data_IF_823144718658
#
_entry.id   IF_823144718658
#
_cell.length_a   1.000
_cell.length_b   1.000
_cell.length_c   1.000
_cell.angle_alpha   90.00
_cell.angle_beta   90.00
_cell.angle_gamma   90.00
#
_symmetry.space_group_name_H-M   'P 1'
#
loop_
_entity.id
_entity.type
_entity.pdbx_description
1 polymer ?
#
# COMPACT_ATOMS: atom_id res chain seq x y z
N UNK A 1 -7.00 20.88 26.80
CA UNK A 1 -7.04 19.93 25.75
C UNK A 1 -6.29 20.74 24.90
N UNK A 2 -4.75 20.00 24.43
CA UNK A 2 -3.90 20.48 23.22
C UNK A 2 -4.82 19.80 22.11
N UNK A 3 -4.90 19.94 20.87
CA UNK A 3 -5.62 19.95 19.60
C UNK A 3 -4.28 18.90 19.09
N UNK A 4 -4.01 18.21 18.85
CA UNK A 4 -3.43 17.10 18.25
C UNK A 4 -2.75 17.43 16.56
N UNK A 5 -3.70 18.55 16.25
CA UNK A 5 -3.55 19.45 14.88
C UNK A 5 -2.85 20.76 14.65
N UNK A 6 -2.00 20.45 13.57
CA UNK A 6 -1.41 21.84 12.99
C UNK A 6 -2.08 22.29 12.35
N UNK A 7 -2.71 23.51 12.34
CA UNK A 7 -2.85 24.43 11.18
C UNK A 7 -1.75 25.74 10.49
N UNK A 8 -1.91 25.37 9.47
CA UNK A 8 -0.81 26.20 9.32
C UNK A 8 -1.02 26.74 7.66
N UNK A 9 -0.94 27.89 6.87
CA UNK A 9 -0.92 28.42 6.05
C UNK A 9 -0.81 26.98 4.35
N UNK A 10 -1.60 26.82 3.76
CA UNK A 10 -1.04 26.11 2.81
C UNK A 10 0.68 26.62 1.59
N UNK A 11 0.95 26.07 1.65
CA UNK A 11 2.20 26.06 0.99
C UNK A 11 2.32 24.78 -0.22
N UNK A 12 2.79 25.03 -1.42
CA UNK A 12 3.46 24.56 -2.15
C UNK A 12 4.49 23.94 -1.64
N UNK A 13 4.35 22.55 -1.28
CA UNK A 13 5.89 21.88 -1.44
C UNK A 13 6.23 20.97 -2.15
N UNK A 14 6.87 20.06 -2.54
CA UNK A 14 7.30 18.76 -3.32
C UNK A 14 6.55 17.32 -2.65
N UNK A 15 5.31 17.24 -3.09
CA UNK A 15 4.72 16.05 -2.71
C UNK A 15 5.23 14.57 -3.45
N UNK A 16 5.57 13.43 -3.33
CA UNK A 16 5.30 12.16 -4.45
C UNK A 16 4.24 12.21 -4.99
N UNK A 17 4.54 11.78 -6.35
CA UNK A 17 3.06 11.27 -7.01
C UNK A 17 3.25 9.72 -7.28
N UNK A 18 2.22 9.75 -7.50
CA UNK A 18 1.12 8.36 -7.25
C UNK A 18 0.91 8.24 -8.31
N UNK A 19 1.35 6.90 -9.86
CA UNK A 19 0.55 6.90 -10.66
C UNK A 19 0.34 5.20 -10.91
N UNK A 20 -0.34 5.53 -12.14
CA UNK A 20 -1.01 3.76 -12.98
C UNK A 20 -0.78 4.14 -13.78
N UNK A 21 -0.08 2.75 -14.51
CA UNK A 21 0.27 2.79 -16.17
C UNK A 21 -0.09 1.60 -16.24
N UNK A 22 -0.64 1.52 -17.20
CA UNK A 22 -2.14 0.38 -17.54
C UNK A 22 -2.29 -0.14 -19.10
N UNK A 23 -1.85 -1.13 -19.00
CA UNK A 23 -2.15 -1.65 -20.66
C UNK A 23 -2.09 -3.63 -20.53
N UNK A 24 -2.01 -3.77 -22.08
CA UNK A 24 -1.75 -5.15 -22.41
C UNK A 24 -0.05 -5.30 -21.98
N UNK A 25 -0.12 -6.25 -21.97
CA UNK A 25 1.75 -7.18 -22.36
C UNK A 25 1.67 -6.70 -23.26
N UNK A 26 3.06 -6.04 -23.06
CA UNK A 26 4.19 -5.65 -24.15
C UNK A 26 3.48 -4.16 -25.12
N UNK A 27 3.01 -3.91 -24.18
CA UNK A 27 2.38 -2.08 -24.47
C UNK A 27 3.53 -1.16 -24.14
N UNK A 28 4.68 -1.55 -23.73
CA UNK A 28 5.76 -0.62 -23.18
C UNK A 28 5.41 -0.17 -22.06
N UNK A 29 4.84 -0.37 -21.11
CA UNK A 29 4.76 0.39 -19.66
C UNK A 29 5.64 0.26 -18.57
N UNK A 30 6.56 -0.89 -18.80
CA UNK A 30 7.90 -0.95 -17.46
C UNK A 30 8.78 -0.01 -18.17
N UNK A 31 9.00 0.28 -19.45
CA UNK A 31 9.96 1.22 -19.93
C UNK A 31 9.52 2.73 -20.03
N UNK A 32 8.16 3.51 -20.44
CA UNK A 32 7.64 3.99 -19.94
C UNK A 32 7.75 4.69 -18.76
N UNK A 33 6.92 3.70 -17.45
CA UNK A 33 7.40 3.79 -16.28
C UNK A 33 8.93 4.37 -15.58
N UNK A 34 10.01 3.92 -16.35
CA UNK A 34 11.32 3.57 -16.37
C UNK A 34 11.58 5.32 -16.51
N UNK A 35 11.03 5.88 -17.82
CA UNK A 35 11.78 7.08 -18.06
C UNK A 35 10.72 8.18 -17.43
N UNK A 36 9.65 7.91 -16.76
CA UNK A 36 9.01 8.84 -16.46
C UNK A 36 9.41 9.17 -14.82
N UNK A 37 9.60 7.96 -14.06
CA UNK A 37 10.33 7.88 -12.76
C UNK A 37 12.16 8.73 -12.91
N UNK A 38 12.89 8.55 -13.99
CA UNK A 38 13.65 9.37 -14.49
C UNK A 38 13.98 10.38 -14.14
N UNK A 39 12.86 11.03 -14.87
CA UNK A 39 12.20 12.60 -15.23
C UNK A 39 11.65 13.00 -13.75
N UNK A 40 10.96 12.24 -13.37
CA UNK A 40 10.64 13.21 -11.51
C UNK A 40 11.55 12.93 -10.24
N UNK A 41 12.84 11.97 -10.73
CA UNK A 41 13.74 12.45 -9.92
C UNK A 41 15.14 13.06 -10.09
N UNK A 42 14.88 13.28 -11.66
CA UNK A 42 16.35 13.64 -12.34
C UNK A 42 17.79 12.87 -12.51
N UNK A 43 19.06 13.26 -13.30
CA UNK A 43 19.56 12.56 -13.54
C UNK A 43 20.78 11.32 -12.54
N UNK A 44 20.96 12.01 -11.36
CA UNK A 44 21.31 11.78 -10.12
C UNK A 44 20.47 11.27 -8.84
N UNK A 45 18.82 10.89 -9.37
CA UNK A 45 18.40 10.55 -8.52
C UNK A 45 18.24 9.01 -7.94
N UNK A 46 17.33 8.26 -7.53
CA UNK A 46 17.91 7.03 -7.34
C UNK A 46 16.02 6.70 -7.71
N UNK A 47 16.60 5.39 -9.00
CA UNK A 47 15.26 4.63 -8.73
C UNK A 47 15.40 3.64 -8.86
N UNK A 48 13.90 2.39 -8.86
CA UNK A 48 13.96 1.07 -8.72
C UNK A 48 12.48 0.44 -9.10
N UNK A 49 12.99 -0.87 -9.39
CA UNK A 49 12.04 -1.67 -9.72
C UNK A 49 11.61 -2.66 -8.76
N UNK A 50 10.51 -3.02 -8.40
CA UNK A 50 10.04 -4.20 -7.52
C UNK A 50 9.51 -4.88 -8.66
N UNK A 51 9.94 -5.87 -9.35
CA UNK A 51 10.08 -6.80 -10.57
C UNK A 51 9.24 -8.02 -9.82
N UNK A 52 8.02 -8.35 -10.43
CA UNK A 52 7.18 -9.52 -9.74
C UNK A 52 7.42 -10.27 -11.12
N UNK A 53 7.79 -9.82 -12.57
CA UNK A 53 7.33 -10.56 -13.50
C UNK A 53 8.79 -11.19 -14.10
N UNK A 54 9.65 -11.61 -13.08
CA UNK A 54 10.71 -12.40 -13.46
C UNK A 54 11.98 -11.70 -14.35
N UNK A 55 12.59 -10.67 -14.17
CA UNK A 55 13.54 -10.06 -14.36
C UNK A 55 13.59 -9.42 -15.31
N UNK A 56 12.08 -9.28 -16.15
CA UNK A 56 11.99 -8.47 -17.49
C UNK A 56 12.29 -6.97 -17.51
N UNK A 57 12.02 -6.00 -16.36
CA UNK A 57 13.06 -4.78 -16.26
C UNK A 57 14.06 -4.74 -16.73
N UNK A 58 14.97 -5.72 -16.32
CA UNK A 58 16.45 -6.02 -16.62
C UNK A 58 17.18 -5.38 -18.06
N UNK A 59 16.24 -5.72 -19.03
CA UNK A 59 16.60 -5.13 -20.16
C UNK A 59 16.45 -3.97 -20.75
N UNK A 60 16.28 -3.24 -19.82
CA UNK A 60 16.59 -1.43 -20.06
C UNK A 60 17.89 -1.01 -19.10
N UNK A 61 18.22 -1.54 -18.55
CA UNK A 61 19.34 -1.70 -17.55
C UNK A 61 20.44 -0.68 -17.74
N UNK A 62 21.20 -0.48 -19.31
CA UNK A 62 21.72 -0.29 -20.00
C UNK A 62 21.69 0.90 -20.47
N UNK A 63 20.28 1.09 -20.70
CA UNK A 63 19.80 2.22 -21.48
C UNK A 63 19.98 3.76 -21.08
N UNK A 64 21.03 4.47 -22.08
CA UNK A 64 21.61 6.10 -21.20
C UNK A 64 20.18 6.93 -20.77
N UNK A 65 19.13 6.88 -21.47
CA UNK A 65 17.95 7.44 -21.46
C UNK A 65 17.30 7.30 -19.98
N UNK A 66 17.39 6.06 -19.53
CA UNK A 66 17.14 5.86 -17.99
C UNK A 66 18.06 5.82 -17.20
N UNK A 67 19.55 6.00 -17.26
CA UNK A 67 20.65 6.43 -16.79
C UNK A 67 21.09 5.38 -15.29
N UNK A 68 20.61 4.00 -15.37
CA UNK A 68 20.83 2.92 -14.39
C UNK A 68 19.61 3.06 -13.53
N UNK A 69 19.03 1.73 -12.76
CA UNK A 69 18.28 1.56 -11.96
C UNK A 69 18.47 0.51 -11.09
N UNK A 70 18.15 0.55 -9.65
CA UNK A 70 17.85 -0.41 -9.09
C UNK A 70 16.68 -1.98 -9.07
N UNK A 71 17.37 -2.94 -8.96
CA UNK A 71 16.09 -3.76 -8.67
C UNK A 71 16.26 -4.69 -8.09
N UNK A 72 14.74 -4.73 -7.46
CA UNK A 72 14.58 -5.82 -6.31
C UNK A 72 13.66 -7.09 -7.36
N UNK A 73 14.11 -8.19 -7.28
CA UNK A 73 13.05 -9.14 -7.43
C UNK A 73 12.17 -10.14 -6.32
N UNK A 74 10.75 -10.00 -6.68
CA UNK A 74 9.85 -9.98 -5.58
C UNK A 74 9.10 -11.81 -6.09
N UNK A 75 9.77 -12.77 -5.36
CA UNK A 75 8.40 -13.87 -5.22
C UNK A 75 7.72 -13.74 -5.12
N UNK A 76 6.90 -15.23 -5.24
CA UNK A 76 5.48 -15.33 -4.20
C UNK A 76 5.78 -15.42 -3.23
N UNK A 77 4.92 -14.91 -1.94
CA UNK A 77 3.21 -14.57 -2.32
C UNK A 77 3.47 -13.53 -2.34
N UNK A 78 2.56 -12.74 -3.21
CA UNK A 78 2.47 -11.32 -3.72
C UNK A 78 0.74 -11.46 -2.52
N UNK A 79 0.83 -11.17 -1.33
CA UNK A 79 0.27 -10.74 -0.46
C UNK A 79 0.16 -9.68 -0.23
N UNK A 80 -0.50 -8.11 0.15
CA UNK A 80 -0.50 -6.77 0.83
C UNK A 80 0.79 -6.74 1.36
N UNK A 81 0.47 -7.42 2.51
CA UNK A 81 1.81 -7.71 3.63
C UNK A 81 3.30 -7.63 3.30
N UNK A 82 3.40 -8.84 2.23
CA UNK A 82 4.53 -8.98 1.42
C UNK A 82 5.23 -7.87 0.94
N UNK A 83 3.93 -7.19 -0.14
CA UNK A 83 4.00 -6.28 -1.48
C UNK A 83 4.58 -5.20 -0.26
N UNK A 84 3.77 -4.64 0.56
CA UNK A 84 4.50 -3.25 1.55
C UNK A 84 6.35 -3.74 2.30
N UNK A 85 6.62 -5.04 2.26
CA UNK A 85 7.87 -5.25 2.63
C UNK A 85 8.65 -5.04 1.63
N UNK A 86 8.41 -5.05 0.50
CA UNK A 86 9.40 -4.80 -0.79
C UNK A 86 9.45 -3.07 -0.72
N UNK A 87 8.21 -2.47 -0.81
CA UNK A 87 8.39 -0.99 -0.70
C UNK A 87 9.28 -0.54 0.32
N UNK A 88 8.75 -0.89 1.66
CA UNK A 88 9.84 -0.66 2.89
C UNK A 88 11.42 -1.05 2.37
N UNK A 89 11.65 -2.56 1.76
CA UNK A 89 12.92 -2.61 1.85
C UNK A 89 13.72 -1.51 0.56
N UNK A 90 12.81 -0.83 -0.26
CA UNK A 90 12.97 -0.21 -1.43
C UNK A 90 12.86 1.50 -0.52
N UNK A 91 12.77 2.04 0.21
CA UNK A 91 12.97 3.46 0.72
C UNK A 91 14.13 3.16 1.86
N UNK A 92 14.51 1.75 2.20
CA UNK A 92 15.71 1.78 3.33
C UNK A 92 16.83 1.92 2.72
N UNK A 93 16.72 1.25 1.19
CA UNK A 93 17.90 1.72 0.07
C UNK A 93 17.95 3.14 -0.66
N UNK A 94 16.76 3.60 -0.32
CA UNK A 94 16.93 5.06 -0.40
C UNK A 94 16.58 5.55 -1.73
N UNK A 95 15.43 4.62 -2.17
CA UNK A 95 14.72 4.56 -3.80
C UNK A 95 14.18 6.15 -3.64
N UNK A 96 14.03 6.85 -4.66
CA UNK A 96 13.31 8.50 -4.34
C UNK A 96 11.68 8.10 -5.62
N UNK A 97 12.31 7.11 -6.40
CA UNK A 97 11.16 6.62 -7.14
C UNK A 97 10.98 4.95 -7.42
N UNK A 98 9.78 4.41 -6.91
CA UNK A 98 9.50 3.18 -6.83
C UNK A 98 8.65 2.64 -7.81
N UNK A 99 9.13 1.71 -9.27
CA UNK A 99 8.02 1.52 -9.99
C UNK A 99 8.03 -0.34 -9.41
N UNK A 100 6.26 -0.71 -9.28
CA UNK A 100 6.02 -1.88 -8.84
C UNK A 100 5.45 -2.27 -10.22
N UNK A 101 6.33 -3.13 -10.99
CA UNK A 101 6.02 -4.22 -11.86
C UNK A 101 5.85 -5.48 -11.62
N UNK A 102 4.73 -6.31 -12.11
CA UNK A 102 3.49 -5.79 -11.96
C UNK A 102 2.79 -5.79 -11.07
N UNK A 103 1.75 -4.69 -10.06
CA UNK A 103 1.03 -4.79 -9.23
C UNK A 103 -0.49 -5.55 -9.41
N UNK A 104 -0.80 -5.90 -10.45
CA UNK A 104 -1.57 -6.46 -11.04
C UNK A 104 -1.89 -7.98 -10.03
N UNK A 105 -0.16 -8.46 -9.91
CA UNK A 105 0.04 -9.86 -8.84
C UNK A 105 -0.19 -9.68 -7.44
N UNK A 106 -0.60 -8.57 -7.03
CA UNK A 106 -1.17 -8.67 -6.14
C UNK A 106 -2.87 -9.02 -5.96
N UNK A 107 -3.06 -8.74 -6.89
CA UNK A 107 -4.58 -8.93 -7.50
C UNK A 107 -4.55 -10.26 -7.56
N UNK A 108 -4.02 -10.89 -8.47
CA UNK A 108 -3.87 -12.34 -8.76
C UNK A 108 -3.07 -13.30 -9.15
N UNK A 109 -2.01 -12.80 -8.55
CA UNK A 109 -0.92 -13.74 -8.35
C UNK A 109 -1.05 -14.92 -6.88
N UNK A 110 -0.46 -15.65 -6.88
CA UNK A 110 -0.08 -16.48 -6.02
C UNK A 110 0.23 -15.87 -4.51
N UNK A 111 -0.58 -16.23 -3.34
CA UNK A 111 -0.91 -15.28 -2.12
C UNK A 111 -1.74 -13.83 -1.96
N UNK A 112 -2.04 -13.32 -3.43
CA UNK A 112 -2.95 -12.23 -3.64
C UNK A 112 -4.30 -12.29 -3.24
N UNK A 113 -4.97 -10.99 -4.00
CA UNK A 113 -6.28 -10.60 -3.30
C UNK A 113 -7.55 -11.66 -3.72
N UNK A 114 -7.36 -12.54 -5.11
CA UNK A 114 -8.07 -13.63 -5.30
C UNK A 114 -7.92 -14.91 -4.52
N UNK A 115 -6.89 -15.30 -4.36
CA UNK A 115 -6.85 -16.31 -3.50
C UNK A 115 -6.84 -16.11 -1.94
N UNK A 116 -6.95 -14.84 -1.33
CA UNK A 116 -7.40 -14.81 0.06
C UNK A 116 -8.84 -14.82 -0.08
N UNK A 117 -9.50 -14.37 -1.08
CA UNK A 117 -10.79 -14.47 -1.17
C UNK A 117 -11.15 -15.68 -1.13
N UNK A 118 -11.03 -16.56 -1.86
CA UNK A 118 -10.61 -18.50 -1.86
C UNK A 118 -10.93 -18.69 -0.66
N UNK A 119 -9.62 -18.77 0.20
CA UNK A 119 -9.11 -19.08 1.44
C UNK A 119 -10.10 -18.96 2.37
N UNK A 120 -11.05 -17.39 2.54
CA UNK A 120 -11.97 -17.09 3.13
C UNK A 120 -13.31 -17.69 3.19
N UNK A 121 -13.25 -17.88 1.66
CA UNK A 121 -15.08 -19.36 1.68
C UNK A 121 -14.67 -20.19 2.40
N UNK A 122 -13.37 -20.92 2.72
CA UNK A 122 -13.49 -22.19 3.22
C UNK A 122 -13.50 -21.81 4.23
N UNK A 123 -12.76 -20.60 5.35
CA UNK A 123 -13.33 -20.86 6.50
C UNK A 123 -14.26 -20.53 6.95
N UNK A 124 -14.96 -19.33 6.37
CA UNK A 124 -16.37 -19.16 6.93
C UNK A 124 -17.34 -20.36 6.28
N UNK A 125 -17.46 -20.86 4.95
CA UNK A 125 -17.92 -22.29 5.25
C UNK A 125 -17.56 -23.23 6.41
N UNK A 126 -16.93 -23.24 6.93
CA UNK A 126 -16.49 -24.00 8.20
C UNK A 126 -17.11 -23.78 9.49
N UNK A 127 -16.59 -22.08 9.78
CA UNK A 127 -18.01 -21.40 10.68
C UNK A 127 -19.29 -21.55 10.01
N UNK A 128 -19.47 -20.96 9.38
CA UNK A 128 -21.45 -21.74 9.32
C UNK A 128 -22.03 -23.39 9.67
N UNK A 129 -20.72 -24.13 9.02
CA UNK A 129 -21.08 -25.99 9.31
C UNK A 129 -21.05 -26.40 10.99
N UNK A 130 -20.27 -25.50 11.34
CA UNK A 130 -20.00 -25.54 13.03
C UNK A 130 -20.99 -24.38 13.66
N UNK A 131 -21.71 -23.36 13.09
CA UNK A 131 -22.95 -23.12 13.51
C UNK A 131 -23.85 -23.15 13.27
N UNK A 132 -24.42 -24.03 12.47
CA UNK A 132 -25.83 -24.86 11.96
C UNK A 132 -26.22 -23.98 11.15
N UNK A 133 -25.76 -22.67 10.31
CA UNK A 133 -26.05 -21.60 9.90
C UNK A 133 -26.26 -21.91 8.38
N UNK A 134 -26.73 -21.44 7.50
CA UNK A 134 -27.03 -21.20 5.99
C UNK A 134 -25.76 -20.58 5.39
N UNK A 135 -25.34 -20.89 3.94
CA UNK A 135 -23.77 -20.45 3.54
C UNK A 135 -24.12 -19.10 2.58
N UNK A 136 -25.43 -18.55 2.92
CA UNK A 136 -25.72 -17.55 1.29
C UNK A 136 -24.82 -16.33 1.87
N UNK A 137 -24.38 -16.10 2.96
CA UNK A 137 -23.56 -14.68 2.94
C UNK A 137 -22.36 -15.29 2.72
N UNK A 138 -21.92 -16.23 2.89
CA UNK A 138 -20.15 -16.39 2.33
C UNK A 138 -19.75 -15.76 1.20
N UNK A 139 -20.43 -15.51 0.16
CA UNK A 139 -20.06 -15.02 -1.22
C UNK A 139 -19.58 -13.48 -1.55
N UNK A 140 -20.38 -12.34 -0.25
CA UNK A 140 -19.91 -11.32 -0.58
C UNK A 140 -18.87 -10.89 1.14
N UNK A 141 -18.91 -11.72 2.05
CA UNK A 141 -18.25 -11.50 3.54
C UNK A 141 -16.80 -11.90 3.30
N UNK A 142 -16.62 -13.22 1.86
CA UNK A 142 -15.31 -13.76 1.84
C UNK A 142 -14.48 -12.05 1.08
N UNK A 143 -14.79 -11.16 0.56
CA UNK A 143 -14.23 -9.96 0.47
C UNK A 143 -13.58 -8.50 1.02
N UNK A 144 -14.15 -9.15 2.83
CA UNK A 144 -13.99 -8.56 3.96
C UNK A 144 -12.42 -8.16 3.97
N UNK A 145 -11.92 -9.09 4.28
CA UNK A 145 -10.70 -9.06 4.55
C UNK A 145 -9.56 -8.91 4.25
N UNK A 146 -9.85 -9.40 2.55
CA UNK A 146 -8.94 -9.25 1.85
C UNK A 146 -8.60 -7.66 0.74
N UNK A 147 -9.85 -7.25 0.73
CA UNK A 147 -10.06 -5.85 0.99
C UNK A 147 -9.63 -4.90 1.60
N UNK A 148 -9.68 -5.40 3.16
CA UNK A 148 -9.49 -4.43 4.32
C UNK A 148 -7.54 -4.34 4.31
N UNK A 149 -6.86 -5.66 4.03
CA UNK A 149 -5.74 -5.54 3.49
C UNK A 149 -5.23 -5.10 2.58
N UNK A 150 -5.52 -5.08 1.58
CA UNK A 150 -5.37 -4.35 0.33
C UNK A 150 -5.39 -2.76 0.23
N UNK A 151 -6.90 -1.86 1.15
CA UNK A 151 -6.75 -0.68 1.34
C UNK A 151 -5.66 -0.31 2.13
N UNK A 152 -5.02 -1.59 3.38
CA UNK A 152 -4.17 -0.90 4.00
C UNK A 152 -2.82 -0.82 3.60
N UNK A 153 -2.44 -1.70 2.29
CA UNK A 153 -1.52 -1.52 1.67
C UNK A 153 -1.62 -0.18 0.81
N UNK A 154 -2.46 0.00 -0.15
CA UNK A 154 -2.61 1.25 -0.84
C UNK A 154 -2.13 2.36 0.02
N UNK A 155 -3.01 2.36 1.11
CA UNK A 155 -2.83 3.45 1.85
C UNK A 155 -1.19 3.54 2.60
N UNK A 156 -0.70 2.72 2.12
CA UNK A 156 0.85 2.63 3.17
C UNK A 156 1.42 2.87 2.00
N UNK A 157 1.94 2.78 0.54
CA UNK A 157 2.15 3.24 -0.28
C UNK A 157 2.26 4.37 -0.72
N UNK A 158 0.96 5.14 -0.69
CA UNK A 158 0.81 6.24 -0.88
C UNK A 158 0.90 6.96 -0.03
N UNK A 159 1.58 7.10 1.16
CA UNK A 159 1.77 7.91 2.17
C UNK A 159 3.03 7.78 2.26
N UNK A 160 4.20 7.10 1.65
CA UNK A 160 5.65 6.74 1.25
C UNK A 160 6.18 8.32 0.56
N UNK A 161 7.72 8.72 1.28
CA UNK A 161 8.26 9.73 1.10
C UNK A 161 8.83 9.40 -0.79
N UNK A 162 8.33 8.72 -1.17
CA UNK A 162 9.03 8.38 -2.89
C UNK A 162 7.98 8.68 -3.90
N UNK A 163 7.81 8.74 -4.87
CA UNK A 163 7.23 8.43 -6.14
C UNK A 163 6.77 6.95 -6.66
N UNK A 164 5.72 6.60 -6.65
CA UNK A 164 5.30 5.29 -6.53
C UNK A 164 4.24 4.93 -8.22
N UNK A 165 4.88 4.42 -9.00
CA UNK A 165 4.54 3.98 -10.07
C UNK A 165 4.16 2.45 -9.91
N UNK A 166 2.62 1.92 -10.23
CA UNK A 166 2.15 0.88 -10.66
C UNK A 166 2.01 0.72 -11.68
N UNK A 167 2.12 -0.93 -12.19
CA UNK A 167 1.69 -1.18 -13.58
C UNK A 167 0.56 -2.26 -13.16
N UNK A 168 -0.28 -2.30 -14.41
CA UNK A 168 -0.92 -2.64 -14.22
C UNK A 168 -1.45 -3.30 -15.37
N UNK A 169 -1.47 -5.16 -16.07
CA UNK A 169 -2.02 -5.65 -16.86
C UNK A 169 -3.77 -5.41 -17.57
N UNK A 170 -3.52 -5.34 -19.01
CA UNK A 170 -5.10 -5.41 -19.06
C UNK A 170 -5.27 -6.92 -19.89
N UNK A 171 -6.81 -7.15 -19.49
CA UNK A 171 -7.09 -8.65 -20.06
C UNK A 171 -8.29 -8.50 -20.92
N UNK A 172 -8.62 -9.26 -22.41
CA UNK A 172 -9.91 -8.79 -22.64
C UNK A 172 -10.97 -9.69 -22.27
N UNK A 173 -11.73 -8.79 -21.45
CA UNK A 173 -13.07 -9.18 -20.46
C UNK A 173 -14.31 -9.38 -21.81
N UNK A 174 -15.14 -10.23 -21.65
CA UNK A 174 -16.72 -9.79 -22.01
C UNK A 174 -17.54 -9.44 -20.58
N UNK A 175 -17.74 -8.15 -20.89
CA UNK A 175 -19.05 -7.25 -20.47
C UNK A 175 -20.55 -7.86 -20.91
N UNK A 176 -20.96 -8.44 -19.96
CA UNK A 176 -22.34 -9.39 -20.01
C UNK A 176 -23.52 -8.04 -19.80
N UNK A 177 -22.68 -6.86 -19.35
CA UNK A 177 -24.03 -5.92 -19.30
C UNK A 177 -24.20 -5.32 -20.25
N UNK A 178 -23.46 -5.05 -20.95
CA UNK A 178 -24.04 -4.59 -22.42
C UNK A 178 -25.10 -5.68 -23.61
N UNK A 179 -25.75 -5.15 -24.15
CA UNK A 179 -26.78 -5.99 -25.15
C UNK A 179 -26.74 -5.87 -26.82
N UNK A 180 -25.80 -6.81 -27.48
CA UNK A 180 -25.42 -7.59 -26.90
C UNK A 180 -23.54 -7.53 -26.06
N UNK A 181 -23.59 -8.65 -25.58
CA UNK A 181 -22.67 -8.68 -24.98
C UNK A 181 -21.09 -8.26 -25.92
N UNK A 182 -20.13 -7.60 -25.28
CA UNK A 182 -19.21 -6.99 -25.67
C UNK A 182 -17.62 -7.00 -25.35
N UNK A 183 -16.89 -7.40 -26.35
CA UNK A 183 -15.74 -7.37 -25.71
C UNK A 183 -14.81 -6.05 -25.31
N UNK A 184 -14.20 -5.73 -23.99
CA UNK A 184 -13.70 -4.81 -23.32
C UNK A 184 -12.44 -4.99 -22.75
N UNK A 185 -11.44 -4.05 -22.58
CA UNK A 185 -9.90 -4.61 -21.96
C UNK A 185 -10.71 -3.90 -20.69
N UNK A 186 -10.06 -4.73 -19.51
CA UNK A 186 -9.89 -4.62 -18.42
C UNK A 186 -9.02 -4.68 -17.40
N UNK A 187 -8.94 -4.01 -16.66
CA UNK A 187 -7.76 -3.70 -15.69
C UNK A 187 -7.47 -5.26 -14.54
N UNK A 188 -6.47 -5.82 -14.42
CA UNK A 188 -6.14 -6.52 -13.16
C UNK A 188 -5.83 -5.83 -11.89
N UNK A 189 -6.97 -5.71 -11.72
CA UNK A 189 -6.48 -4.66 -10.09
C UNK A 189 -7.64 -5.00 -9.47
N UNK A 190 -8.33 -4.57 -8.01
CA UNK A 190 -9.13 -4.02 -6.89
C UNK A 190 -9.48 -3.08 -7.80
N UNK A 191 -11.22 -2.85 -8.08
CA UNK A 191 -11.87 -2.08 -8.79
C UNK A 191 -11.65 -0.46 -8.38
N UNK A 192 -11.43 -0.46 -6.88
CA UNK A 192 -11.09 1.43 -6.13
C UNK A 192 -9.61 1.51 -6.06
N UNK A 193 -8.84 0.99 -6.54
CA UNK A 193 -7.06 0.79 -6.51
C UNK A 193 -6.56 2.19 -7.28
N UNK A 194 -7.21 2.44 -8.38
CA UNK A 194 -7.07 3.42 -9.40
C UNK A 194 -7.58 4.49 -9.05
N UNK A 195 -8.58 4.45 -7.87
CA UNK A 195 -8.57 5.99 -7.20
C UNK A 195 -7.84 6.39 -6.22
N UNK A 196 -7.22 5.59 -5.39
CA UNK A 196 -6.24 6.38 -4.95
C UNK A 196 -5.04 7.05 -5.17
N UNK A 197 -4.88 6.91 -6.94
CA UNK A 197 -3.77 7.21 -7.55
C UNK A 197 -3.75 8.35 -7.80
N UNK A 198 -2.72 9.31 -8.23
CA UNK A 198 -3.29 11.11 -8.80
C UNK A 198 -3.32 11.18 -9.92
N UNK A 199 -2.31 10.11 -11.11
CA UNK A 199 -2.23 9.86 -12.50
C UNK A 199 -2.61 8.33 -12.81
N UNK A 200 -3.45 8.71 -13.73
CA UNK A 200 -3.82 7.18 -14.70
C UNK A 200 -3.42 7.34 -16.15
N UNK A 201 -2.34 6.27 -17.13
CA UNK A 201 -2.19 6.49 -18.28
C UNK A 201 -2.48 4.84 -18.82
N UNK A 202 -3.12 4.74 -19.76
CA UNK A 202 -3.68 3.52 -20.69
C UNK A 202 -2.90 3.85 -22.20
N UNK A 203 -1.68 2.62 -22.15
CA UNK A 203 -1.31 1.99 -23.09
C UNK A 203 -2.04 1.43 -24.10
N UNK A 204 -1.89 2.10 -25.14
CA UNK A 204 -2.18 1.33 -26.38
C UNK A 204 -0.92 0.07 -26.51
N UNK A 205 -1.20 -0.69 -28.24
CA UNK A 205 -0.53 -1.94 -28.42
C UNK A 205 0.75 -1.13 -29.42
N UNK A 206 0.34 0.51 -29.80
CA UNK A 206 1.13 1.34 -30.50
C UNK A 206 2.15 2.23 -29.49
N UNK A 207 2.26 1.75 -28.23
CA UNK A 207 3.45 2.16 -27.55
C UNK A 207 3.00 3.62 -26.87
N UNK A 208 1.65 4.03 -27.71
CA UNK A 208 1.17 5.80 -26.94
C UNK A 208 0.54 5.17 -25.65
N UNK A 209 0.62 6.25 -25.11
CA UNK A 209 -0.13 6.62 -23.56
C UNK A 209 -1.05 7.80 -23.69
N UNK A 210 -1.88 7.33 -23.18
CA UNK A 210 -3.17 8.26 -22.93
C UNK A 210 -3.58 8.66 -21.97
N UNK A 211 -3.59 9.62 -21.34
CA UNK A 211 -3.57 10.18 -19.93
C UNK A 211 -5.17 9.87 -19.87
N UNK A 212 -5.56 9.52 -18.89
CA UNK A 212 -6.94 9.53 -18.52
C UNK A 212 -7.46 10.21 -17.23
N UNK A 213 -6.49 10.16 -16.16
CA UNK A 213 -6.20 11.30 -14.75
C UNK A 213 -5.18 11.90 -14.88
N UNK A 214 -5.34 13.18 -14.79
CA UNK A 214 -4.73 14.22 -14.39
C UNK A 214 -4.58 15.23 -13.59
N UNK A 215 -4.04 16.07 -12.56
CA UNK A 215 -4.43 16.86 -11.78
C UNK A 215 -4.30 18.16 -12.66
N UNK A 216 -4.71 19.46 -12.31
CA UNK A 216 -4.77 20.76 -12.92
C UNK A 216 -3.53 20.80 -13.44
N UNK A 217 -2.60 20.87 -12.06
CA UNK A 217 -1.43 21.70 -12.58
C UNK A 217 -0.25 20.60 -13.41
N UNK A 218 -0.70 19.93 -13.73
CA UNK A 218 -0.25 19.14 -14.85
C UNK A 218 -0.08 18.77 -16.57
N UNK A 219 -1.50 19.10 -16.52
CA UNK A 219 -2.19 18.87 -17.93
C UNK A 219 -1.30 19.73 -18.84
N UNK A 220 -0.53 20.88 -18.22
CA UNK A 220 -0.03 21.92 -19.81
C UNK A 220 1.37 20.83 -19.81
N UNK A 221 1.24 20.20 -18.78
CA UNK A 221 3.10 19.25 -19.26
C UNK A 221 2.32 17.84 -20.58
N UNK A 222 1.07 17.57 -20.22
CA UNK A 222 0.77 16.24 -20.84
C UNK A 222 0.64 16.19 -22.36
N UNK A 223 0.98 15.45 -22.92
CA UNK A 223 0.85 15.27 -24.53
C UNK A 223 0.24 13.78 -24.49
N UNK A 224 -1.17 14.06 -25.45
CA UNK A 224 -2.05 12.83 -25.15
C UNK A 224 -1.59 12.14 -26.62
N UNK A 225 -2.09 10.55 -26.46
CA UNK A 225 -1.35 9.96 -27.64
C UNK A 225 0.21 9.70 -28.55
N UNK A 226 0.91 9.93 -27.34
CA UNK A 226 2.13 10.22 -27.14
C UNK A 226 3.40 9.11 -26.82
N UNK A 227 4.31 8.76 -27.38
CA UNK A 227 4.99 8.21 -25.64
C UNK A 227 5.21 8.89 -24.44
N UNK A 228 5.33 8.58 -23.44
CA UNK A 228 5.80 8.79 -22.35
C UNK A 228 7.53 9.23 -22.00
N UNK A 229 8.32 9.82 -21.57
CA UNK A 229 9.19 10.72 -21.80
C UNK A 229 10.06 10.78 -20.42
N UNK A 230 11.67 11.02 -20.58
CA UNK A 230 11.53 11.96 -19.29
C UNK A 230 11.11 12.87 -19.31
N UNK A 231 11.32 14.15 -19.91
CA UNK A 231 10.29 15.70 -19.90
C UNK A 231 9.05 15.48 -19.33
N UNK A 232 8.64 14.91 -19.38
CA UNK A 232 6.97 14.98 -18.83
C UNK A 232 7.34 14.59 -17.79
N UNK A 233 8.21 13.71 -16.94
CA UNK A 233 8.58 13.53 -15.65
C UNK A 233 8.97 14.33 -15.10
N UNK A 234 10.11 14.98 -16.06
CA UNK A 234 10.89 16.48 -14.87
C UNK A 234 10.00 17.53 -15.18
N UNK A 235 8.63 18.02 -15.94
CA UNK A 235 7.52 18.53 -16.45
C UNK A 235 7.25 18.95 -14.92
N UNK A 236 6.42 17.91 -14.96
CA UNK A 236 5.18 16.64 -13.37
C UNK A 236 6.80 17.28 -12.19
N UNK A 237 7.61 17.48 -11.96
CA UNK A 237 8.20 17.45 -11.20
C UNK A 237 8.59 18.80 -10.78
N UNK A 238 9.03 19.35 -11.94
CA UNK A 238 9.14 20.90 -11.97
C UNK A 238 7.96 21.52 -11.43
N UNK A 239 6.69 21.46 -11.04
CA UNK A 239 5.48 21.48 -11.48
C UNK A 239 4.99 21.32 -9.98
N UNK A 240 5.60 20.75 -9.02
CA UNK A 240 5.63 20.25 -7.57
C UNK A 240 6.76 21.31 -7.17
N UNK A 241 7.93 21.68 -7.08
CA UNK A 241 8.46 22.32 -6.94
C UNK A 241 8.05 23.86 -6.31
N UNK A 242 9.12 24.20 -5.27
CA UNK A 242 8.52 25.59 -4.65
C UNK A 242 8.45 26.14 -6.33
N UNK A 243 7.41 27.58 -5.64
CA UNK A 243 7.81 28.80 -6.71
C UNK A 243 8.28 29.32 -6.35
N UNK A 244 9.96 30.32 -6.62
CA UNK A 244 10.77 31.28 -6.09
C UNK A 244 9.79 31.71 -4.84
N UNK A 245 10.64 31.79 -4.03
CA UNK A 245 9.46 32.41 -2.89
C UNK A 245 9.80 33.95 -3.07
N UNK A 246 8.72 34.70 -3.38
CA UNK A 246 8.78 36.25 -2.87
C UNK A 246 7.80 36.68 -1.78
N UNK A 247 7.51 35.50 -1.03
CA UNK A 247 7.22 35.34 -0.01
C UNK A 247 8.31 35.11 1.54
N UNK A 248 8.41 36.19 2.74
CA UNK A 248 9.23 35.64 3.76
C UNK A 248 9.28 34.30 3.96
N UNK A 249 10.35 33.76 4.51
CA UNK A 249 10.58 32.56 4.82
C UNK A 249 9.62 32.80 6.42
N UNK A 250 8.82 31.48 6.21
CA UNK A 250 8.03 31.29 8.01
C UNK A 250 9.36 31.21 9.06
N UNK A 251 8.90 32.49 9.71
CA UNK A 251 10.24 31.99 10.74
C UNK A 251 10.64 30.61 11.66
N UNK A 252 11.70 30.05 11.63
CA UNK A 252 12.07 28.67 12.27
C UNK A 252 11.13 28.20 13.06
N UNK A 253 10.52 27.33 12.74
CA UNK A 253 9.77 26.95 13.53
C UNK A 253 10.52 26.15 14.58
N UNK A 254 10.83 26.83 15.93
CA UNK A 254 11.60 26.45 17.14
C UNK A 254 10.65 24.50 17.07
N UNK A 255 11.14 23.51 16.93
CA UNK A 255 10.89 22.10 17.21
C UNK A 255 10.67 22.05 18.91
N UNK A 256 9.33 22.31 19.42
CA UNK A 256 9.32 21.94 20.68
C UNK A 256 9.72 20.49 21.16
N UNK A 257 10.05 19.71 21.48
CA UNK A 257 10.22 18.24 21.26
C UNK A 257 8.93 17.95 21.78
N UNK A 258 8.39 17.08 20.78
CA UNK A 258 7.41 16.48 20.68
C UNK A 258 7.18 15.55 22.15
N UNK A 259 6.48 16.01 23.39
CA UNK A 259 6.76 15.44 24.59
C UNK A 259 5.54 14.43 24.74
N UNK A 260 5.77 13.04 24.09
CA UNK A 260 5.30 11.85 24.13
C UNK A 260 4.23 12.15 25.36
N UNK A 261 2.84 12.26 25.14
CA UNK A 261 1.81 12.03 26.09
C UNK A 261 1.92 10.70 26.84
N UNK A 262 2.14 10.98 27.96
CA UNK A 262 1.69 9.71 28.45
C UNK A 262 0.68 8.72 28.47
N UNK A 263 0.63 7.35 28.25
CA UNK A 263 -0.29 6.73 27.66
C UNK A 263 -1.60 7.31 28.37
N UNK A 264 -2.76 7.50 27.43
CA UNK A 264 -3.66 7.35 28.52
C UNK A 264 -4.11 6.26 28.72
N UNK A 265 -4.54 6.35 30.00
CA UNK A 265 -5.23 5.57 31.08
C UNK A 265 -6.61 4.80 30.38
N UNK A 266 -6.72 3.46 30.41
CA UNK A 266 -7.68 2.74 30.28
C UNK A 266 -9.23 3.03 31.20
N UNK A 267 -10.30 3.59 30.97
CA UNK A 267 -11.13 3.53 31.80
C UNK A 267 -11.35 2.30 32.42
N UNK A 268 -12.36 2.04 33.37
CA UNK A 268 -12.63 1.16 34.90
C UNK A 268 -12.97 0.07 33.69
N UNK A 269 -14.28 0.48 32.79
CA UNK A 269 -14.88 -0.62 32.48
C UNK A 269 -14.12 -0.80 30.90
N UNK A 270 -13.14 -0.25 30.43
CA UNK A 270 -11.78 -1.00 29.61
C UNK A 270 -11.43 -2.47 30.24
N UNK A 271 -10.45 -2.05 31.54
CA UNK A 271 -10.02 -2.54 32.11
C UNK A 271 -10.87 -3.88 32.86
N UNK A 272 -11.75 -3.81 33.24
CA UNK A 272 -12.67 -4.57 33.46
C UNK A 272 -13.17 -5.75 32.45
N UNK A 273 -13.35 -5.52 30.55
CA UNK A 273 -13.47 -6.53 29.71
C UNK A 273 -12.14 -7.05 29.51
N UNK A 274 -10.73 -6.72 29.51
CA UNK A 274 -9.51 -7.30 29.25
C UNK A 274 -9.35 -8.45 30.39
N UNK A 275 -9.73 -7.94 32.08
CA UNK A 275 -10.02 -9.20 32.58
C UNK A 275 -10.88 -10.07 32.97
N UNK A 276 -11.84 -9.52 32.41
CA UNK A 276 -12.94 -10.94 31.58
C UNK A 276 -12.99 -11.45 30.55
N UNK A 277 -12.08 -10.80 30.23
CA UNK A 277 -11.27 -11.89 29.00
C UNK A 277 -10.08 -12.95 29.60
N UNK A 278 -9.14 -12.35 30.00
CA UNK A 278 -8.08 -12.90 30.79
C UNK A 278 -8.84 -14.35 31.41
N UNK A 279 -9.93 -13.80 32.77
CA UNK A 279 -10.62 -14.61 33.38
C UNK A 279 -11.17 -16.06 32.48
N UNK A 280 -12.01 -15.86 31.31
CA UNK A 280 -11.89 -16.75 30.52
C UNK A 280 -10.82 -17.69 29.89
N UNK A 281 -9.98 -16.93 29.58
CA UNK A 281 -8.30 -18.08 29.11
C UNK A 281 -7.80 -18.65 30.40
N UNK A 282 -8.60 -18.32 31.49
CA UNK A 282 -7.43 -19.11 32.70
C UNK A 282 -6.08 -17.87 32.51
N UNK A 283 -6.03 -16.88 32.40
CA UNK A 283 -4.38 -16.10 32.68
C UNK A 283 -4.22 -14.88 34.10
N UNK A 284 -3.67 -15.18 34.47
CA UNK A 284 -3.04 -14.28 35.48
C UNK A 284 -2.48 -13.03 34.95
N UNK A 285 -2.30 -11.68 35.87
CA UNK A 285 -1.84 -10.52 35.60
C UNK A 285 -0.12 -10.93 34.90
N UNK A 286 0.31 -11.06 35.89
CA UNK A 286 1.75 -11.97 35.87
C UNK A 286 2.16 -12.23 34.52
N UNK A 287 1.55 -13.21 34.23
CA UNK A 287 1.36 -13.66 32.90
C UNK A 287 1.02 -13.05 31.49
N UNK A 288 0.23 -11.86 31.93
CA UNK A 288 -0.08 -10.90 30.81
C UNK A 288 0.99 -9.77 30.68
N UNK A 289 1.63 -9.41 31.70
CA UNK A 289 2.91 -8.54 32.04
C UNK A 289 4.02 -9.43 31.81
N UNK A 290 4.52 -10.36 31.37
CA UNK A 290 5.47 -10.92 31.12
C UNK A 290 5.66 -11.18 29.76
N UNK A 291 4.54 -11.80 29.30
CA UNK A 291 3.66 -11.45 27.62
C UNK A 291 4.07 -10.00 27.01
N UNK A 292 4.11 -9.33 28.02
CA UNK A 292 3.99 -7.74 27.06
C UNK A 292 5.59 -7.27 27.12
N UNK A 293 6.02 -7.98 28.15
CA UNK A 293 7.72 -7.74 28.02
C UNK A 293 8.99 -8.86 27.29
N UNK A 294 7.80 -9.74 26.76
CA UNK A 294 8.52 -10.55 25.66
C UNK A 294 8.42 -9.96 23.83
N UNK A 295 7.59 -8.89 24.37
CA UNK A 295 7.04 -7.76 23.16
C UNK A 295 7.68 -6.38 22.84
N UNK A 296 9.22 -6.20 23.89
CA UNK A 296 9.31 -5.80 24.38
C UNK A 296 8.85 -4.10 24.71
N UNK A 297 8.05 -4.34 25.13
CA UNK A 297 6.92 -3.27 25.90
C UNK A 297 6.57 -3.73 27.37
N UNK A 298 6.03 -2.60 28.08
CA UNK A 298 5.37 -2.74 29.37
C UNK A 298 3.94 -2.63 29.68
N UNK A 299 3.21 -3.31 29.93
CA UNK A 299 1.78 -3.04 30.56
C UNK A 299 1.66 -1.71 31.11
N UNK A 300 0.93 -1.01 30.75
CA UNK A 300 0.37 0.02 31.08
C UNK A 300 -1.03 0.60 31.52
N UNK A 301 -2.05 -0.45 30.88
CA UNK A 301 -3.37 -0.49 31.00
C UNK A 301 -3.46 1.05 30.40
N UNK A 302 -3.31 1.20 29.23
CA UNK A 302 -3.34 2.19 28.35
C UNK A 302 -4.86 1.78 27.61
N UNK A 303 -5.63 2.90 27.05
CA UNK A 303 -6.66 2.89 25.84
C UNK A 303 -6.42 2.09 24.78
N UNK A 304 -4.71 2.14 24.09
CA UNK A 304 -4.45 1.55 23.01
C UNK A 304 -3.90 0.25 23.32
N UNK A 305 -3.63 -0.16 24.40
CA UNK A 305 -3.30 -1.50 25.12
C UNK A 305 -4.51 -2.24 24.96
N UNK A 306 -4.86 -1.82 26.10
CA UNK A 306 -6.74 -2.21 25.94
C UNK A 306 -7.42 -2.84 24.70
N UNK A 307 -7.50 -1.94 24.23
CA UNK A 307 -8.48 -1.83 22.65
C UNK A 307 -7.54 -3.03 21.97
N UNK A 308 -6.04 -3.32 21.72
CA UNK A 308 -5.32 -3.97 20.98
C UNK A 308 -5.70 -5.63 21.93
N UNK A 309 -5.57 -5.80 23.56
CA UNK A 309 -6.10 -6.60 23.93
C UNK A 309 -7.24 -7.01 23.50
N UNK A 310 -8.44 -6.39 23.72
CA UNK A 310 -9.74 -6.87 23.09
C UNK A 310 -9.84 -7.09 21.94
N UNK A 311 -8.66 -7.00 21.04
CA UNK A 311 -8.78 -7.76 19.60
C UNK A 311 -8.37 -9.21 19.73
N UNK A 312 -9.22 -9.68 18.41
CA UNK A 312 -8.54 -11.02 17.99
C UNK A 312 -7.13 -10.98 17.62
N UNK A 313 -6.74 -10.20 17.38
CA UNK A 313 -5.33 -10.32 16.82
C UNK A 313 -4.34 -10.29 18.34
N UNK A 314 -4.32 -9.39 19.15
CA UNK A 314 -4.05 -9.00 20.63
C UNK A 314 -4.14 -10.17 21.46
N UNK A 315 -4.98 -10.70 21.37
CA UNK A 315 -5.41 -12.36 22.47
C UNK A 315 -4.57 -13.36 21.87
N UNK A 316 -4.82 -14.11 20.02
CA UNK A 316 -4.59 -14.67 19.84
C UNK A 316 -2.78 -14.68 20.11
N UNK A 317 -2.03 -13.22 19.81
CA UNK A 317 -0.35 -13.18 19.92
C UNK A 317 -0.05 -13.11 21.67
N UNK A 318 -1.10 -13.07 22.25
CA UNK A 318 -0.97 -12.83 24.02
C UNK A 318 -0.71 -14.43 24.57
N UNK A 319 -1.88 -15.09 23.71
CA UNK A 319 -1.75 -16.77 24.07
C UNK A 319 -1.04 -17.37 23.43
N UNK A 320 -0.03 -17.12 22.52
CA UNK A 320 0.70 -17.70 21.63
C UNK A 320 2.44 -17.20 22.20
N UNK A 321 2.27 -16.40 23.07
CA UNK A 321 3.35 -15.85 23.83
C UNK A 321 3.51 -17.26 25.33
N UNK A 322 2.55 -16.91 25.92
CA UNK A 322 2.37 -17.81 27.15
C UNK A 322 2.12 -19.37 26.60
N UNK A 323 1.39 -20.10 25.96
CA UNK A 323 1.69 -21.53 25.43
C UNK A 323 3.28 -21.77 25.48
N UNK A 324 4.03 -21.45 24.66
CA UNK A 324 5.44 -21.70 24.79
C UNK A 324 6.29 -21.99 26.04
N UNK A 325 5.79 -21.83 27.07
CA UNK A 325 6.63 -21.91 28.14
C UNK A 325 5.53 -23.02 29.18
N UNK A 326 4.77 -23.53 28.46
CA UNK A 326 4.83 -25.00 29.25
C UNK A 326 5.01 -26.03 28.89
N UNK A 327 5.90 -26.75 29.76
CA UNK A 327 6.71 -27.97 29.44
C UNK A 327 5.77 -28.49 28.82
N UNK A 328 6.14 -29.57 27.57
CA UNK A 328 5.84 -30.82 27.02
C UNK A 328 5.40 -31.67 28.31
N UNK A 329 4.67 -31.81 29.18
CA UNK A 329 3.77 -33.08 30.08
C UNK A 329 3.58 -34.42 29.31
#
# INVERSE_FOLDING_TARGET
>A
MTTPFVIADAVRQEAPVTAAFIGPSGSGKTYSALLFARGLVGPGGRIGVIDTEGKRSLIYADDPKIGGFRHLQMPPPYSPECCSAAFDAAIADGWQAIIFDSASLEHDGEGGLLEMAELEVERLEEEAKKRGRDNRAVSQQKWTMPKLRHRRWLNHITGLPAHVILTFRQVLTTDFSAKPPTTVLSEVCEKNTKFGLELHVTFGSDHKATWTRVPEPFRPHIKQNAPVTVEIGSAIAGGLGPVAATKPEPAPIQSRPISVAAPVAASPDMVKLVRDWMAREYLEEDELSEAFARLGKTLTWSVAQCDWLLSDAGQRKILSLIEKDQPLI
#
